data_IF_854716237948
#
_entry.id   IF_854716237948
#
_cell.length_a   1.000
_cell.length_b   1.000
_cell.length_c   1.000
_cell.angle_alpha   90.00
_cell.angle_beta   90.00
_cell.angle_gamma   90.00
#
_symmetry.space_group_name_H-M   'P 1'
#
loop_
_entity.id
_entity.type
_entity.pdbx_description
1 polymer ?
#
# COMPACT_ATOMS: atom_id res chain seq x y z
N UNK A 1 -16.32 -4.63 -20.20
CA UNK A 1 -15.88 -5.69 -18.75
C UNK A 1 -16.88 -5.21 -18.10
N UNK A 2 -16.88 -6.57 -16.86
CA UNK A 2 -17.92 -6.41 -15.93
C UNK A 2 -16.98 -5.50 -14.93
N UNK A 3 -18.22 -4.29 -14.32
CA UNK A 3 -17.08 -3.51 -13.22
C UNK A 3 -17.11 -4.07 -11.85
N UNK A 4 -17.76 -5.45 -11.29
CA UNK A 4 -17.99 -6.15 -10.01
C UNK A 4 -17.31 -7.32 -10.28
N UNK A 5 -16.81 -8.49 -9.40
CA UNK A 5 -16.18 -9.63 -9.91
C UNK A 5 -17.23 -10.70 -10.06
N UNK A 6 -16.65 -11.87 -10.58
CA UNK A 6 -17.75 -12.87 -11.15
C UNK A 6 -16.61 -14.41 -10.89
N UNK A 7 -16.81 -15.50 -11.07
CA UNK A 7 -16.50 -16.84 -9.95
C UNK A 7 -15.20 -17.06 -10.35
N UNK A 8 -14.88 -16.72 -11.54
CA UNK A 8 -13.00 -16.86 -12.14
C UNK A 8 -12.42 -15.74 -12.19
N UNK A 9 -13.02 -14.45 -12.04
CA UNK A 9 -12.33 -13.16 -12.83
C UNK A 9 -12.82 -11.90 -11.73
N UNK A 10 -11.78 -11.06 -11.57
CA UNK A 10 -12.05 -10.09 -10.94
C UNK A 10 -12.93 -9.14 -11.87
N UNK A 11 -13.73 -8.18 -11.59
CA UNK A 11 -14.13 -6.78 -11.69
C UNK A 11 -13.21 -6.02 -12.77
N UNK A 12 -13.42 -4.69 -13.60
CA UNK A 12 -12.20 -3.84 -13.72
C UNK A 12 -11.99 -3.15 -12.73
N UNK A 13 -13.27 -2.66 -11.82
CA UNK A 13 -12.62 -1.84 -10.79
C UNK A 13 -11.52 -2.51 -9.66
N UNK A 14 -11.69 -3.92 -9.50
CA UNK A 14 -10.44 -4.22 -8.59
C UNK A 14 -9.45 -4.53 -9.32
N UNK A 15 -9.53 -4.71 -10.41
CA UNK A 15 -7.89 -4.81 -11.20
C UNK A 15 -7.57 -3.55 -11.38
N UNK A 16 -8.42 -2.57 -11.81
CA UNK A 16 -7.69 -1.28 -11.89
C UNK A 16 -7.14 -0.92 -10.38
N UNK A 17 -8.01 -0.73 -9.28
CA UNK A 17 -7.28 -0.33 -8.16
C UNK A 17 -6.08 -0.91 -7.74
N UNK A 18 -5.76 -2.69 -7.27
CA UNK A 18 -4.90 -3.40 -7.80
C UNK A 18 -3.72 -2.74 -8.76
N UNK A 19 -3.44 -2.49 -9.66
CA UNK A 19 -2.56 -1.86 -10.27
C UNK A 19 -1.95 -0.86 -10.22
N UNK A 20 -3.35 0.35 -10.00
CA UNK A 20 -2.99 1.70 -9.40
C UNK A 20 -2.08 1.23 -8.39
N UNK A 21 -2.75 0.48 -7.54
CA UNK A 21 -2.18 0.34 -6.20
C UNK A 21 -0.40 0.00 -6.31
N UNK A 22 -0.56 -1.36 -7.04
CA UNK A 22 1.09 -1.43 -7.09
C UNK A 22 1.98 -1.21 -7.63
N UNK A 23 1.73 -0.28 -8.37
CA UNK A 23 2.42 0.74 -9.36
C UNK A 23 3.36 2.01 -7.81
N UNK A 24 1.69 2.39 -7.38
CA UNK A 24 2.19 3.54 -6.58
C UNK A 24 2.80 3.22 -5.11
N UNK A 25 2.64 1.76 -4.80
CA UNK A 25 3.17 0.70 -3.83
C UNK A 25 5.10 0.83 -4.21
N UNK A 26 5.02 0.66 -5.45
CA UNK A 26 6.63 0.63 -5.93
C UNK A 26 7.32 1.46 -5.96
N UNK A 27 6.69 3.26 -6.45
CA UNK A 27 6.86 4.46 -6.60
C UNK A 27 7.42 4.48 -5.25
N UNK A 28 6.44 4.37 -4.07
CA UNK A 28 6.39 4.58 -2.41
C UNK A 28 7.55 4.14 -2.03
N UNK A 29 7.88 3.05 -2.12
CA UNK A 29 8.97 1.90 -1.45
C UNK A 29 10.51 2.25 -2.11
N UNK A 30 10.56 2.96 -3.38
CA UNK A 30 11.64 3.54 -4.02
C UNK A 30 11.94 5.02 -3.68
N UNK A 31 11.25 5.35 -2.24
CA UNK A 31 11.49 6.76 -2.10
C UNK A 31 13.02 7.52 -1.34
N UNK A 32 13.82 6.28 -1.07
CA UNK A 32 15.03 6.86 -1.41
C UNK A 32 15.36 7.08 -2.57
N UNK A 33 15.21 6.68 -3.72
CA UNK A 33 15.59 6.27 -4.64
C UNK A 33 15.42 7.49 -5.53
N UNK A 34 14.35 8.14 -5.16
CA UNK A 34 13.97 9.42 -5.67
C UNK A 34 13.97 10.35 -5.13
N UNK A 35 13.73 10.46 -3.58
CA UNK A 35 14.86 11.99 -2.79
C UNK A 35 15.66 12.16 -3.22
N UNK A 36 16.83 11.24 -3.51
CA UNK A 36 18.70 11.20 -3.88
C UNK A 36 18.11 11.73 -5.53
N UNK A 37 17.65 11.10 -5.91
CA UNK A 37 17.33 11.53 -7.95
C UNK A 37 17.09 13.17 -7.98
N UNK A 38 16.15 13.71 -6.76
CA UNK A 38 15.56 14.99 -7.03
C UNK A 38 16.27 15.99 -6.44
N UNK A 39 17.09 15.39 -5.38
CA UNK A 39 17.33 16.60 -4.22
C UNK A 39 18.11 18.02 -4.64
N UNK A 40 18.56 17.61 -5.86
CA UNK A 40 19.16 18.96 -6.01
C UNK A 40 18.03 19.94 -6.99
N UNK A 41 17.14 19.25 -7.07
CA UNK A 41 15.78 20.07 -8.32
C UNK A 41 14.42 20.31 -7.37
N UNK A 42 14.24 19.75 -5.86
CA UNK A 42 13.42 19.77 -5.18
C UNK A 42 13.82 20.29 -3.59
N UNK A 43 13.24 20.54 -2.98
CA UNK A 43 13.74 20.94 -1.52
C UNK A 43 12.97 19.76 -0.56
N UNK A 44 13.81 19.32 0.40
CA UNK A 44 13.26 18.31 1.12
C UNK A 44 11.89 18.17 1.76
N UNK A 45 11.64 19.71 1.97
CA UNK A 45 9.75 19.99 2.44
C UNK A 45 8.88 19.35 1.14
N UNK A 46 9.10 19.62 -0.25
CA UNK A 46 8.52 19.48 -1.60
C UNK A 46 8.39 17.84 -1.65
N UNK A 47 9.90 17.18 -1.28
CA UNK A 47 10.34 15.71 -1.48
C UNK A 47 9.16 15.07 -0.54
N UNK A 48 9.10 15.75 0.71
CA UNK A 48 8.57 15.09 1.89
C UNK A 48 6.50 15.34 1.50
N UNK A 49 6.92 16.27 1.09
CA UNK A 49 4.93 16.48 0.47
C UNK A 49 4.47 15.78 -0.11
N UNK A 50 5.14 15.44 -1.50
CA UNK A 50 4.89 14.16 -2.27
C UNK A 50 4.75 12.86 -1.64
N UNK A 51 5.78 12.73 -1.01
CA UNK A 51 5.61 11.25 0.34
C UNK A 51 4.27 10.99 0.76
N UNK A 52 3.95 12.30 1.80
CA UNK A 52 3.37 12.38 2.22
C UNK A 52 1.66 12.19 1.43
N UNK A 53 1.69 12.74 0.31
CA UNK A 53 0.37 12.88 -0.31
C UNK A 53 0.18 11.62 -1.08
N UNK A 54 1.61 10.69 -1.73
CA UNK A 54 1.50 9.25 -2.21
C UNK A 54 0.82 8.36 -1.33
N UNK A 55 1.58 8.69 -0.04
CA UNK A 55 1.37 8.11 0.92
C UNK A 55 -0.47 7.98 1.97
N UNK A 56 -1.41 8.66 1.72
CA UNK A 56 -2.60 9.61 1.83
C UNK A 56 -3.12 8.97 1.01
N UNK A 57 -2.85 9.13 -0.11
CA UNK A 57 -3.76 8.71 -1.66
C UNK A 57 -3.42 6.92 -1.44
N UNK A 58 -2.39 6.47 -1.15
CA UNK A 58 -2.59 5.08 -1.28
C UNK A 58 -3.43 3.79 -0.20
N UNK A 59 -3.10 5.61 0.97
CA UNK A 59 -4.32 4.75 2.37
C UNK A 59 -5.76 5.18 2.33
N UNK A 60 -6.26 6.01 1.27
CA UNK A 60 -7.42 5.83 0.81
C UNK A 60 -7.71 4.73 -0.22
N UNK A 61 -7.13 4.25 -0.92
CA UNK A 61 -7.07 3.09 -1.99
C UNK A 61 -7.40 2.19 -1.27
N UNK A 62 -6.48 1.36 0.12
CA UNK A 62 -6.61 0.63 0.81
C UNK A 62 -8.07 0.43 1.57
N UNK A 63 -8.37 1.67 1.94
CA UNK A 63 -9.68 1.06 2.47
C UNK A 63 -10.84 0.97 1.51
N UNK A 64 -10.77 2.07 0.05
CA UNK A 64 -11.77 1.77 -0.90
C UNK A 64 -12.02 0.39 -0.98
N UNK A 65 -10.41 -0.38 -1.44
CA UNK A 65 -10.64 -1.35 -1.96
C UNK A 65 -10.85 -2.47 -1.02
N UNK A 66 -10.87 -2.17 0.34
CA UNK A 66 -11.33 -3.47 1.34
C UNK A 66 -13.03 -3.22 1.51
N UNK A 67 -13.43 -1.79 1.39
CA UNK A 67 -14.87 -2.00 1.16
C UNK A 67 -15.11 -3.21 -0.45
N UNK A 68 -14.58 -2.57 -1.24
CA UNK A 68 -15.30 -2.68 -2.50
C UNK A 68 -14.85 -4.88 -2.36
N UNK A 69 -14.15 -5.12 -1.85
CA UNK A 69 -13.64 -6.77 -1.81
C UNK A 69 -14.91 -7.08 -0.82
N UNK A 70 -15.13 -6.14 0.10
CA UNK A 70 -16.37 -6.41 1.25
C UNK A 70 -17.66 -6.54 0.36
N UNK A 71 -17.82 -5.97 -0.72
CA UNK A 71 -19.26 -5.90 -1.13
C UNK A 71 -18.69 -7.13 -2.15
N UNK A 72 -17.76 -7.42 -2.68
CA UNK A 72 -17.67 -8.60 -3.58
C UNK A 72 -17.75 -10.05 -2.85
N UNK A 73 -17.36 -10.23 -2.00
CA UNK A 73 -17.18 -11.22 -0.95
C UNK A 73 -17.23 -13.04 -1.25
N UNK A 74 -19.01 -12.87 -2.18
CA UNK A 74 -19.70 -14.00 -2.35
C UNK A 74 -18.96 -14.34 -3.77
N UNK A 75 -18.27 -13.55 -4.81
CA UNK A 75 -18.09 -13.96 -6.18
C UNK A 75 -16.59 -14.34 -6.42
N UNK A 76 -15.93 -14.81 -5.94
CA UNK A 76 -14.57 -15.21 -6.08
C UNK A 76 -14.26 -16.12 -5.07
N UNK A 77 -13.89 -17.56 -5.22
CA UNK A 77 -13.66 -19.25 -4.39
C UNK A 77 -12.48 -18.94 -5.04
N UNK A 78 -11.27 -18.64 -3.93
CA UNK A 78 -10.20 -19.45 -4.13
C UNK A 78 -9.71 -20.91 -4.14
N UNK A 79 -8.80 -21.79 -4.75
CA UNK A 79 -8.76 -23.14 -4.65
C UNK A 79 -8.68 -23.31 -3.39
N UNK A 80 -9.33 -24.07 -2.93
CA UNK A 80 -9.20 -25.04 -1.34
C UNK A 80 -7.88 -25.23 -0.53
N UNK A 81 -6.64 -25.56 -1.37
CA UNK A 81 -5.57 -26.19 -0.67
C UNK A 81 -5.12 -25.15 -0.37
N UNK A 82 -5.23 -24.14 -1.14
CA UNK A 82 -4.23 -22.67 -0.74
C UNK A 82 -5.35 -20.87 0.12
N UNK A 83 -6.22 -21.69 0.45
CA UNK A 83 -7.28 -20.83 0.57
C UNK A 83 -6.66 -19.80 1.83
N UNK A 84 -6.25 -20.53 2.96
CA UNK A 84 -5.65 -19.87 4.16
C UNK A 84 -4.61 -19.31 3.83
N UNK A 85 -3.51 -19.83 3.48
CA UNK A 85 -2.05 -18.88 3.40
C UNK A 85 -2.49 -17.74 2.31
N UNK A 86 -3.57 -18.15 1.23
CA UNK A 86 -3.66 -17.38 0.54
C UNK A 86 -4.42 -15.63 1.18
N UNK A 87 -5.40 -15.87 2.47
CA UNK A 87 -6.38 -15.30 3.34
C UNK A 87 -5.29 -14.58 4.42
N UNK A 88 -4.23 -15.59 5.15
CA UNK A 88 -3.19 -14.77 5.71
C UNK A 88 -2.53 -13.89 5.40
N UNK A 89 -1.85 -14.15 3.67
CA UNK A 89 -0.85 -13.06 3.08
C UNK A 89 -1.77 -11.77 2.69
N UNK A 90 -3.08 -12.03 2.44
CA UNK A 90 -3.65 -10.87 2.63
C UNK A 90 -4.17 -9.72 3.23
N UNK A 91 -4.66 -10.49 4.63
CA UNK A 91 -4.69 -9.71 5.58
C UNK A 91 -3.54 -9.27 6.48
N UNK A 92 -2.15 -9.70 6.19
CA UNK A 92 -1.00 -9.27 6.46
C UNK A 92 -0.38 -8.08 5.28
N UNK A 93 -0.82 -8.00 4.12
CA UNK A 93 -1.09 -6.79 3.45
C UNK A 93 -1.15 -5.64 3.69
N UNK A 94 -2.73 -6.18 3.68
CA UNK A 94 -3.74 -5.17 4.24
C UNK A 94 -3.34 -4.46 5.88
N UNK A 95 -2.64 -5.21 6.71
CA UNK A 95 -2.51 -4.61 7.99
C UNK A 95 -1.31 -3.39 8.13
N UNK A 96 -0.19 -4.01 6.62
CA UNK A 96 1.02 -3.20 6.19
C UNK A 96 0.47 -2.16 6.11
N UNK A 97 -0.40 -2.30 4.73
CA UNK A 97 -0.80 -0.63 3.78
C UNK A 97 -1.35 0.09 4.96
N UNK A 98 -2.75 -0.35 5.84
CA UNK A 98 -2.52 0.67 7.14
C UNK A 98 -1.69 0.72 7.88
N UNK A 99 -1.05 0.20 8.26
CA UNK A 99 -0.21 0.57 9.65
C UNK A 99 0.82 1.60 9.04
N UNK A 100 1.45 1.97 8.01
CA UNK A 100 2.33 2.56 7.13
C UNK A 100 2.09 3.47 7.26
N UNK A 101 1.13 4.15 6.47
CA UNK A 101 0.52 5.60 6.88
C UNK A 101 0.30 6.12 7.93
N UNK A 102 0.01 5.31 8.87
CA UNK A 102 -0.76 5.57 10.32
C UNK A 102 1.08 6.03 10.99
N UNK A 103 2.05 5.14 11.05
CA UNK A 103 3.01 5.02 11.36
C UNK A 103 3.78 6.50 11.26
N UNK A 104 3.81 7.09 9.42
CA UNK A 104 4.41 8.40 9.45
C UNK A 104 3.49 9.01 9.64
N UNK A 105 2.56 8.94 9.58
CA UNK A 105 1.52 10.13 10.72
C UNK A 105 1.76 10.49 11.70
N UNK A 106 2.13 9.25 12.51
CA UNK A 106 2.58 9.87 14.05
C UNK A 106 4.12 10.43 13.92
N UNK A 107 4.91 9.60 13.11
CA UNK A 107 6.44 10.45 13.11
C UNK A 107 6.22 12.35 12.81
N UNK A 108 5.68 12.70 11.06
CA UNK A 108 5.15 13.77 11.07
C UNK A 108 4.27 14.67 11.88
N UNK A 109 3.31 13.86 13.05
CA UNK A 109 2.95 14.99 14.12
C UNK A 109 3.69 14.83 15.55
N UNK A 110 4.88 14.08 15.65
CA UNK A 110 5.86 14.17 16.68
C UNK A 110 6.93 15.06 16.46
N UNK A 111 6.98 15.17 14.61
CA UNK A 111 7.85 16.25 14.83
C UNK A 111 7.45 17.89 14.95
N UNK A 112 6.49 17.59 14.72
CA UNK A 112 5.62 19.00 15.00
C UNK A 112 5.03 19.68 13.53
N UNK A 113 5.58 18.86 12.51
CA UNK A 113 5.58 19.11 10.75
C UNK A 113 3.80 19.34 10.41
N UNK A 114 3.54 20.25 9.79
CA UNK A 114 1.98 20.19 8.73
C UNK A 114 2.38 19.00 8.03
N UNK A 115 1.18 18.32 8.06
CA UNK A 115 1.14 17.05 7.29
C UNK A 115 0.09 17.90 6.10
N UNK A 116 0.76 17.20 4.63
CA UNK A 116 -0.29 17.77 3.52
C UNK A 116 -0.60 17.01 2.64
N UNK A 117 -1.45 17.65 1.69
CA UNK A 117 -2.15 16.53 1.18
C UNK A 117 -2.85 17.39 -0.25
N UNK A 118 -1.95 16.77 -1.06
CA UNK A 118 -2.24 17.62 -2.55
C UNK A 118 -2.19 19.53 -2.48
N UNK A 119 -1.42 19.90 -1.52
CA UNK A 119 -0.46 20.98 -0.89
C UNK A 119 -1.72 21.54 -0.07
N UNK A 120 -2.99 20.93 0.29
CA UNK A 120 -3.87 21.66 1.60
C UNK A 120 -2.84 20.97 2.84
N UNK A 121 -2.87 21.59 3.59
CA UNK A 121 -2.90 21.33 5.27
C UNK A 121 -4.19 20.76 5.80
N UNK A 122 -3.68 19.23 5.89
CA UNK A 122 -4.49 18.22 6.84
C UNK A 122 -4.50 18.65 7.97
N UNK A 123 -3.01 18.64 8.54
CA UNK A 123 -2.69 18.84 9.82
C UNK A 123 -1.46 19.75 9.98
N UNK A 124 -1.92 21.25 10.84
CA UNK A 124 -1.06 22.34 10.78
C UNK A 124 0.13 22.00 11.85
N UNK A 125 1.02 23.15 11.87
CA UNK A 125 2.30 22.71 12.89
C UNK A 125 1.57 22.55 14.50
N UNK A 126 2.58 21.58 15.15
CA UNK A 126 1.97 21.25 16.47
C UNK A 126 3.28 21.66 17.55
N UNK A 127 3.46 21.13 18.33
CA UNK A 127 4.52 20.90 19.93
C UNK A 127 5.16 19.98 18.75
N UNK A 128 6.68 19.72 19.15
CA UNK A 128 7.03 18.47 19.03
C UNK A 128 7.37 17.67 20.03
N UNK A 129 7.21 16.34 19.81
CA UNK A 129 7.04 14.95 20.57
C UNK A 129 7.84 13.86 20.56
N UNK A 130 9.00 14.41 21.30
CA UNK A 130 10.19 13.14 20.77
C UNK A 130 10.15 11.82 20.39
N UNK A 131 9.65 11.62 21.37
CA UNK A 131 9.14 9.74 21.74
C UNK A 131 7.94 9.43 20.49
N UNK A 132 7.29 10.30 19.95
CA UNK A 132 6.17 9.62 19.08
C UNK A 132 6.95 10.32 17.18
N UNK A 133 7.64 11.07 17.37
CA UNK A 133 8.80 11.32 16.48
C UNK A 133 9.37 9.69 16.28
N UNK A 134 10.23 9.30 17.19
CA UNK A 134 11.33 8.53 17.03
C UNK A 134 10.39 6.57 16.76
N UNK A 135 9.37 6.84 17.69
CA UNK A 135 8.87 5.72 17.62
C UNK A 135 8.02 6.02 16.09
N UNK A 136 7.55 6.56 15.46
CA UNK A 136 6.98 6.44 13.94
C UNK A 136 7.94 6.21 13.40
N UNK A 137 8.67 6.95 13.24
CA UNK A 137 10.19 6.32 12.09
C UNK A 137 10.66 5.28 12.46
N UNK A 138 11.14 4.56 13.22
CA UNK A 138 11.32 3.41 13.91
C UNK A 138 10.34 2.59 13.37
N UNK A 139 9.04 2.72 13.51
CA UNK A 139 8.52 1.41 13.01
C UNK A 139 7.51 1.54 11.76
N UNK A 140 7.49 2.86 11.25
CA UNK A 140 7.71 2.93 9.70
C UNK A 140 8.65 2.54 8.89
N UNK A 141 10.39 3.05 9.01
CA UNK A 141 11.30 1.86 8.54
C UNK A 141 11.31 -0.16 8.73
N UNK A 142 10.93 -0.20 9.76
CA UNK A 142 10.67 -1.84 9.77
C UNK A 142 9.82 -1.98 9.07
N UNK A 143 8.21 -1.33 9.28
CA UNK A 143 7.11 -1.78 8.37
C UNK A 143 7.12 -1.50 6.55
N UNK A 144 8.44 -0.61 6.35
CA UNK A 144 8.87 -0.95 4.93
C UNK A 144 9.53 -2.00 4.46
N UNK A 145 10.14 -2.32 5.22
CA UNK A 145 11.04 -3.24 4.68
C UNK A 145 10.63 -4.88 4.92
N UNK A 146 9.74 -5.22 5.79
CA UNK A 146 8.60 -6.12 5.77
C UNK A 146 7.55 -5.84 4.90
N UNK A 147 7.21 -4.36 3.99
CA UNK A 147 6.45 -4.83 3.22
C UNK A 147 6.71 -5.14 1.47
N UNK A 148 8.25 -4.37 1.64
CA UNK A 148 9.23 -5.50 0.31
C UNK A 148 9.26 -6.42 0.29
N UNK A 149 9.24 -7.26 1.89
CA UNK A 149 9.46 -8.78 1.44
C UNK A 149 8.04 -9.40 0.93
N UNK A 150 7.05 -8.67 1.94
CA UNK A 150 5.38 -9.04 1.80
C UNK A 150 5.18 -8.79 0.48
N UNK A 151 5.53 -7.99 -0.39
CA UNK A 151 5.45 -8.01 -1.70
C UNK A 151 6.13 -9.14 -2.83
N UNK A 152 7.36 -9.43 -2.32
CA UNK A 152 8.23 -9.93 -3.05
C UNK A 152 7.70 -11.60 -2.97
N UNK A 153 7.18 -11.99 -1.92
CA UNK A 153 6.85 -12.92 -1.27
C UNK A 153 5.30 -13.07 -2.35
N UNK A 154 4.34 -11.91 -2.05
CA UNK A 154 3.29 -12.28 -3.00
C UNK A 154 3.00 -12.37 -4.17
N UNK A 155 4.04 -11.83 -5.05
CA UNK A 155 4.56 -11.59 -6.41
C UNK A 155 5.17 -13.13 -6.78
N UNK A 156 5.83 -13.37 -6.18
CA UNK A 156 6.64 -15.14 -6.15
C UNK A 156 5.63 -16.78 -6.06
N UNK A 157 4.46 -15.83 -5.42
CA UNK A 157 3.91 -16.77 -5.35
C UNK A 157 2.40 -16.89 -6.56
N UNK A 158 1.80 -15.43 -6.83
CA UNK A 158 1.42 -15.62 -7.97
C UNK A 158 1.48 -15.89 -9.59
N UNK A 159 3.51 -16.02 -9.67
CA UNK A 159 4.23 -16.64 -10.76
C UNK A 159 4.09 -18.12 -10.73
N UNK A 160 4.29 -18.61 -8.99
CA UNK A 160 4.41 -20.30 -8.97
C UNK A 160 2.98 -20.50 -8.98
N UNK A 161 1.98 -20.13 -9.00
CA UNK A 161 0.33 -20.34 -9.07
C UNK A 161 0.43 -20.13 -10.85
N UNK A 162 0.83 -19.37 -11.51
CA UNK A 162 0.59 -19.07 -12.69
C UNK A 162 1.66 -20.14 -13.88
N UNK A 163 2.72 -20.35 -13.32
CA UNK A 163 3.85 -21.21 -13.81
C UNK A 163 4.08 -22.20 -13.61
N UNK A 164 4.33 -22.69 -12.53
CA UNK A 164 4.27 -24.20 -11.28
C UNK A 164 3.35 -24.86 -10.79
N UNK A 165 2.32 -24.44 -10.46
CA UNK A 165 1.36 -24.79 -9.70
C UNK A 165 0.17 -25.44 -11.27
N UNK A 166 -0.28 -24.44 -12.13
CA UNK A 166 -1.23 -24.38 -13.04
C UNK A 166 -2.61 -23.97 -12.86
N UNK A 167 -2.61 -22.90 -11.74
CA UNK A 167 -4.07 -23.08 -11.53
C UNK A 167 -4.18 -21.29 -12.71
N UNK A 168 -3.29 -20.94 -12.69
CA UNK A 168 -3.48 -19.85 -13.54
C UNK A 168 -4.04 -18.26 -13.15
N UNK A 169 -3.77 -18.11 -11.78
CA UNK A 169 -4.91 -17.04 -11.04
C UNK A 169 -4.39 -15.97 -11.31
N UNK A 170 -3.36 -15.44 -12.17
CA UNK A 170 -2.96 -14.24 -12.68
C UNK A 170 -4.12 -13.63 -13.76
N UNK A 171 -4.16 -14.28 -13.86
CA UNK A 171 -5.17 -14.48 -15.39
C UNK A 171 -7.04 -13.65 -15.13
N UNK A 172 -7.13 -14.09 -13.60
CA UNK A 172 -8.10 -13.28 -12.80
C UNK A 172 -7.72 -11.84 -12.48
N UNK A 173 -6.78 -11.06 -12.15
CA UNK A 173 -5.94 -10.19 -12.31
C UNK A 173 -5.51 -9.54 -13.56
N UNK A 174 -5.20 -10.01 -14.39
CA UNK A 174 -5.21 -9.55 -15.52
C UNK A 174 -6.45 -8.52 -16.31
#
# INVERSE_FOLDING_TARGET
>A
MTLMDADNRYGAVSRAVHWIMAVMLLVMLASEVWFEALEHTLSDASLMAWHQTLGLTIFGLVIFRGLWRWLNRARITPPAQWATMAKLGHIALYALMILMPLSGLASSLGEGDPVTFFGWTVFGYGPEIEWLEDSGEEVHEVLANVLWLMIGVHVAAALAHQYLLGDRIMKRMA
#
